data_IF_458162830078
#
_entry.id   IF_458162830078
#
_cell.length_a   1.000
_cell.length_b   1.000
_cell.length_c   1.000
_cell.angle_alpha   90.00
_cell.angle_beta   90.00
_cell.angle_gamma   90.00
#
_symmetry.space_group_name_H-M   'P 1'
#
loop_
_entity.id
_entity.type
_entity.pdbx_description
1 polymer ?
#
# COMPACT_ATOMS: atom_id res chain seq x y z
N UNK A 1 -0.67 56.50 -9.62
CA UNK A 1 -0.29 54.67 -9.03
C UNK A 1 -1.25 55.11 -7.43
N UNK A 2 -2.04 55.13 -7.39
CA UNK A 2 -2.42 54.76 -5.46
C UNK A 2 -2.12 53.79 -4.75
N UNK A 3 -1.73 54.57 -3.83
CA UNK A 3 -1.11 53.36 -2.73
C UNK A 3 -2.32 52.92 -1.94
N UNK A 4 -1.62 51.68 -2.40
CA UNK A 4 -2.96 50.27 -2.53
C UNK A 4 -3.27 50.24 -0.85
N UNK A 5 -4.57 50.24 -0.05
CA UNK A 5 -4.31 50.68 1.23
C UNK A 5 -3.85 49.37 2.57
N UNK A 6 -3.70 49.40 3.21
CA UNK A 6 -2.90 48.67 3.79
C UNK A 6 -3.83 47.01 4.21
N UNK A 7 -5.05 48.09 4.90
CA UNK A 7 -6.62 47.04 4.77
C UNK A 7 -6.46 46.20 3.39
N UNK A 8 -6.29 46.37 2.19
CA UNK A 8 -6.50 46.27 0.80
C UNK A 8 -5.17 44.95 0.68
N UNK A 9 -4.03 45.11 1.08
CA UNK A 9 -3.37 44.40 1.20
C UNK A 9 -3.17 43.07 1.76
N UNK A 10 -4.41 43.32 2.98
CA UNK A 10 -4.62 42.09 4.11
C UNK A 10 -5.46 41.21 3.51
N UNK A 11 -6.92 41.97 3.06
CA UNK A 11 -7.58 40.74 2.22
C UNK A 11 -7.03 40.25 1.28
N UNK A 12 -6.23 40.66 -0.01
CA UNK A 12 -5.69 39.97 -0.96
C UNK A 12 -4.34 38.89 -0.57
N UNK A 13 -3.72 38.87 0.95
CA UNK A 13 -3.68 37.61 1.76
C UNK A 13 -4.16 36.70 2.05
N UNK A 14 -5.49 37.08 2.59
CA UNK A 14 -6.67 36.07 3.18
C UNK A 14 -7.19 35.74 1.83
N UNK A 15 -7.22 36.28 1.29
CA UNK A 15 -7.94 35.91 -0.01
C UNK A 15 -7.07 34.30 -0.70
N UNK A 16 -6.17 34.45 -0.49
CA UNK A 16 -5.22 33.03 -0.59
C UNK A 16 -5.43 32.20 -0.11
N UNK A 17 -6.24 32.22 0.64
CA UNK A 17 -7.14 30.78 1.19
C UNK A 17 -7.89 30.18 0.24
N UNK A 18 -8.38 30.93 -0.87
CA UNK A 18 -9.17 30.42 -1.98
C UNK A 18 -8.49 29.78 -3.03
N UNK A 19 -8.72 28.65 -3.72
CA UNK A 19 -8.64 28.32 -5.05
C UNK A 19 -7.68 29.12 -5.88
N UNK A 20 -6.84 29.39 -6.75
CA UNK A 20 -6.04 30.44 -7.88
C UNK A 20 -7.09 30.30 -8.58
N UNK A 21 -7.47 29.26 -9.51
CA UNK A 21 -8.69 29.89 -10.85
C UNK A 21 -10.17 30.72 -9.70
N UNK A 22 -10.66 30.49 -8.33
CA UNK A 22 -11.55 30.86 -7.93
C UNK A 22 -11.41 32.16 -7.44
N UNK A 23 -10.03 32.56 -7.44
CA UNK A 23 -9.73 33.80 -6.74
C UNK A 23 -9.66 34.71 -7.96
N UNK A 24 -8.90 34.30 -9.51
CA UNK A 24 -8.90 35.13 -10.70
C UNK A 24 -10.57 35.24 -11.22
N UNK A 25 -10.82 34.44 -10.94
CA UNK A 25 -13.12 34.57 -11.47
C UNK A 25 -13.49 35.30 -10.50
N UNK A 26 -13.66 35.40 -8.97
CA UNK A 26 -14.29 35.70 -8.17
C UNK A 26 -13.45 36.74 -7.47
N UNK A 27 -12.20 36.64 -7.31
CA UNK A 27 -11.54 37.50 -6.12
C UNK A 27 -11.56 39.31 -5.77
N UNK A 28 -11.69 39.52 -7.18
CA UNK A 28 -11.84 40.90 -7.36
C UNK A 28 -13.18 41.51 -6.63
N UNK A 29 -14.24 40.54 -6.99
CA UNK A 29 -15.51 40.93 -6.44
C UNK A 29 -16.03 40.93 -5.38
N UNK A 30 -14.81 39.62 -4.53
CA UNK A 30 -15.15 39.54 -2.99
C UNK A 30 -14.41 41.01 -2.40
N UNK A 31 -13.05 41.16 -3.26
CA UNK A 31 -12.41 42.12 -2.56
C UNK A 31 -13.36 43.56 -2.31
N UNK A 32 -13.95 43.80 -3.36
CA UNK A 32 -14.79 45.17 -3.58
C UNK A 32 -15.83 44.93 -2.63
N UNK A 33 -16.55 43.96 -2.52
CA UNK A 33 -17.84 44.05 -1.54
C UNK A 33 -16.80 44.06 0.62
N UNK A 34 -15.97 43.26 0.25
CA UNK A 34 -15.36 43.33 1.54
C UNK A 34 -14.85 45.04 2.10
N UNK A 35 -14.46 45.87 0.56
CA UNK A 35 -13.30 46.85 1.16
C UNK A 35 -14.84 47.80 1.46
N UNK A 36 -16.29 47.54 0.60
CA UNK A 36 -17.17 48.52 0.49
C UNK A 36 -18.06 48.36 1.81
N UNK A 37 -17.68 47.13 2.71
CA UNK A 37 -18.25 46.78 4.23
C UNK A 37 -17.41 47.62 5.29
N UNK A 38 -16.38 47.66 5.03
CA UNK A 38 -15.57 48.17 5.75
C UNK A 38 -16.15 49.84 6.77
N UNK A 39 -15.08 49.78 7.88
CA UNK A 39 -15.77 51.18 8.54
C UNK A 39 -14.64 51.94 8.02
N UNK A 40 -15.46 53.48 8.21
CA UNK A 40 -14.25 54.52 7.97
C UNK A 40 -13.20 54.67 8.60
N UNK A 41 -11.90 54.45 8.45
CA UNK A 41 -10.84 54.78 8.81
C UNK A 41 -10.59 53.00 9.42
N UNK A 42 -10.62 51.87 8.96
CA UNK A 42 -10.33 50.35 9.09
C UNK A 42 -9.12 50.69 8.56
N UNK A 43 -8.03 49.69 9.29
CA UNK A 43 -6.48 49.50 8.81
C UNK A 43 -6.32 47.92 8.93
N UNK A 44 -7.13 47.68 9.54
CA UNK A 44 -6.73 45.56 9.55
C UNK A 44 -7.88 45.43 9.43
N UNK A 45 -8.36 43.76 9.14
CA UNK A 45 -9.32 42.91 8.66
C UNK A 45 -9.72 43.01 10.04
N UNK A 46 -11.54 42.91 10.58
CA UNK A 46 -11.82 41.86 11.34
C UNK A 46 -11.46 40.99 11.56
N UNK A 47 -11.34 40.02 12.69
CA UNK A 47 -11.10 38.75 12.83
C UNK A 47 -11.97 37.72 12.53
N UNK A 48 -13.45 38.36 12.64
CA UNK A 48 -14.84 37.60 12.01
C UNK A 48 -14.53 37.57 10.44
N UNK A 49 -13.85 38.70 9.76
CA UNK A 49 -13.89 38.62 8.53
C UNK A 49 -12.67 37.73 7.73
N UNK A 50 -11.66 37.56 8.57
CA UNK A 50 -10.86 37.15 8.70
C UNK A 50 -10.90 35.34 8.76
N UNK A 51 -11.50 35.13 9.24
CA UNK A 51 -11.90 33.64 9.65
C UNK A 51 -12.76 33.55 8.69
N UNK A 52 -13.92 34.02 8.37
CA UNK A 52 -14.66 33.79 7.45
C UNK A 52 -14.21 33.60 6.03
N UNK A 53 -13.08 34.21 5.60
CA UNK A 53 -12.52 33.85 4.65
C UNK A 53 -11.79 32.76 4.20
N UNK A 54 -10.74 32.69 5.54
CA UNK A 54 -9.88 31.49 5.57
C UNK A 54 -10.70 30.58 5.14
N UNK A 55 -12.18 30.29 6.34
CA UNK A 55 -12.54 29.07 6.44
C UNK A 55 -13.62 28.88 5.14
N UNK A 56 -13.76 29.82 4.53
CA UNK A 56 -14.72 30.16 3.34
C UNK A 56 -13.83 29.42 2.40
N UNK A 57 -12.60 29.89 2.44
CA UNK A 57 -11.44 29.36 1.01
C UNK A 57 -10.92 27.99 1.61
N UNK A 58 -10.92 27.78 2.53
CA UNK A 58 -10.24 26.17 2.96
C UNK A 58 -11.88 25.51 2.65
N UNK A 59 -13.03 25.62 3.25
CA UNK A 59 -13.84 24.84 2.73
C UNK A 59 -13.92 24.53 1.00
N UNK A 60 -13.65 26.08 0.42
CA UNK A 60 -13.81 26.02 -1.09
C UNK A 60 -12.48 24.63 -1.99
N UNK A 61 -11.21 24.38 -1.07
CA UNK A 61 -10.20 24.03 -1.40
C UNK A 61 -10.19 22.41 -1.37
N UNK A 62 -11.03 22.39 0.08
CA UNK A 62 -11.45 20.81 0.51
C UNK A 62 -12.38 20.04 0.00
N UNK A 63 -13.14 21.33 -0.86
CA UNK A 63 -14.44 20.70 -1.22
C UNK A 63 -14.06 19.76 -2.60
N UNK A 64 -14.86 18.33 -2.39
CA UNK A 64 -14.79 17.51 -3.40
C UNK A 64 -16.26 17.53 -4.20
N UNK A 65 -16.21 17.65 -4.96
CA UNK A 65 -17.62 17.24 -6.29
C UNK A 65 -18.83 16.73 -5.59
N UNK A 66 -20.08 17.02 -5.53
CA UNK A 66 -21.06 16.57 -4.53
C UNK A 66 -21.41 15.49 -5.41
N UNK A 67 -21.71 14.28 -4.43
CA UNK A 67 -22.56 12.93 -4.93
C UNK A 67 -21.34 12.15 -3.64
N UNK A 68 -22.13 10.85 -3.42
CA UNK A 68 -21.81 10.42 -2.61
C UNK A 68 -20.32 9.30 -2.91
N UNK A 69 -20.17 8.91 -4.57
CA UNK A 69 -19.10 8.57 -4.73
C UNK A 69 -18.05 8.90 -4.75
N UNK A 70 -18.06 10.18 -5.49
CA UNK A 70 -16.71 11.25 -5.27
C UNK A 70 -16.13 11.17 -3.72
N UNK A 71 -17.13 11.78 -3.07
CA UNK A 71 -17.49 12.03 -1.52
C UNK A 71 -16.16 10.41 -0.71
N UNK A 72 -16.73 9.61 -1.31
CA UNK A 72 -16.41 7.57 -0.99
C UNK A 72 -14.78 6.90 -1.58
N UNK A 73 -14.53 7.97 -2.65
CA UNK A 73 -13.08 7.96 -3.21
C UNK A 73 -12.40 8.65 -2.83
N UNK A 74 -12.70 9.93 -2.33
CA UNK A 74 -11.99 11.01 -1.69
C UNK A 74 -11.24 10.46 -0.33
N UNK A 75 -12.61 10.19 0.29
CA UNK A 75 -12.32 9.51 1.69
C UNK A 75 -11.55 8.37 1.87
N UNK A 76 -11.25 7.48 0.77
CA UNK A 76 -10.32 5.87 0.78
C UNK A 76 -9.43 6.84 0.14
N UNK A 77 -8.84 7.30 -0.72
CA UNK A 77 -8.26 7.90 -1.07
C UNK A 77 -6.94 8.84 -0.08
N UNK A 78 -8.21 9.29 1.07
CA UNK A 78 -7.15 10.37 2.04
C UNK A 78 -6.75 9.33 2.82
N UNK A 79 -7.78 8.21 3.61
CA UNK A 79 -7.35 7.37 4.44
C UNK A 79 -6.01 6.24 3.47
N UNK A 80 -6.19 5.88 2.52
CA UNK A 80 -4.36 5.34 2.12
C UNK A 80 -3.42 6.24 2.24
N UNK A 81 -3.80 7.65 1.53
CA UNK A 81 -2.49 8.16 1.70
C UNK A 81 -2.14 8.64 3.33
N UNK A 82 -2.95 8.60 4.48
CA UNK A 82 -2.95 8.34 5.57
C UNK A 82 -1.92 7.22 6.36
N UNK A 83 -2.96 6.36 5.65
CA UNK A 83 -1.94 4.87 6.04
C UNK A 83 0.21 4.61 5.79
N UNK A 84 -0.02 5.06 4.67
CA UNK A 84 1.06 5.07 3.72
C UNK A 84 2.02 6.28 4.92
N UNK A 85 1.75 7.45 4.87
CA UNK A 85 2.40 8.35 5.61
C UNK A 85 2.61 8.17 6.87
N UNK A 86 1.60 7.81 7.48
CA UNK A 86 2.04 6.84 9.22
C UNK A 86 2.45 5.82 9.28
N UNK A 87 2.90 4.83 8.07
CA UNK A 87 4.51 4.35 8.14
C UNK A 87 4.84 4.60 7.49
N UNK A 88 5.45 6.01 6.98
CA UNK A 88 6.77 6.30 6.61
C UNK A 88 7.25 7.36 7.89
N UNK A 89 6.08 7.84 8.57
CA UNK A 89 6.84 8.80 9.68
C UNK A 89 7.70 7.79 10.45
N UNK A 90 6.86 6.69 10.99
CA UNK A 90 7.57 5.89 12.13
C UNK A 90 8.70 5.20 11.70
N UNK A 91 8.59 4.57 10.14
CA UNK A 91 9.73 4.30 9.79
C UNK A 91 11.06 5.17 9.77
N UNK A 92 10.82 7.01 9.23
CA UNK A 92 11.67 7.67 9.86
C UNK A 92 11.95 7.65 11.15
N UNK A 93 11.01 7.59 12.04
CA UNK A 93 11.41 7.53 13.53
C UNK A 93 12.25 6.32 13.74
N UNK A 94 11.79 4.50 13.73
CA UNK A 94 12.98 3.66 14.17
C UNK A 94 14.29 4.11 12.95
N UNK A 95 14.22 4.64 12.11
CA UNK A 95 15.49 5.28 11.31
C UNK A 95 16.22 5.85 12.13
N UNK A 96 16.09 6.72 13.22
CA UNK A 96 16.55 7.93 13.77
C UNK A 96 16.83 7.28 15.47
N UNK A 97 16.08 6.22 15.83
CA UNK A 97 16.39 5.43 17.16
C UNK A 97 17.41 4.65 17.10
N UNK A 98 18.14 4.68 18.44
CA UNK A 98 18.94 3.02 18.62
C UNK A 98 17.81 2.08 18.76
N UNK A 99 18.00 1.15 17.85
CA UNK A 99 17.08 0.18 18.08
C UNK A 99 17.25 -1.22 18.72
N UNK A 100 18.19 -1.22 19.11
CA UNK A 100 18.85 -2.71 19.41
C UNK A 100 19.56 -1.89 20.95
N UNK A 101 19.22 -2.98 22.21
CA UNK A 101 19.75 -2.25 23.28
C UNK A 101 21.25 -2.69 23.12
N UNK A 102 21.99 -1.97 24.28
CA UNK A 102 22.97 -2.62 24.51
C UNK A 102 23.59 -4.15 24.97
N UNK A 103 24.14 -5.20 24.62
CA UNK A 103 23.84 -6.13 24.89
C UNK A 103 23.74 -6.81 26.10
N UNK A 104 24.69 -5.97 26.82
CA UNK A 104 25.15 -6.07 28.66
C UNK A 104 24.15 -5.86 29.75
N UNK A 105 23.08 -4.30 28.76
CA UNK A 105 21.75 -4.20 29.49
C UNK A 105 20.56 -4.92 28.73
N UNK A 106 20.78 -5.30 27.74
CA UNK A 106 19.87 -6.25 27.37
C UNK A 106 19.93 -7.97 28.40
N UNK A 107 21.23 -8.30 28.43
CA UNK A 107 21.38 -9.54 29.36
C UNK A 107 21.14 -9.37 30.85
N UNK A 108 21.65 -7.84 31.60
CA UNK A 108 21.32 -7.90 32.78
C UNK A 108 19.48 -7.66 32.93
N UNK A 109 19.11 -7.03 31.99
CA UNK A 109 17.62 -7.19 31.86
C UNK A 109 16.77 -8.78 32.33
N UNK A 110 17.36 -9.51 30.95
CA UNK A 110 16.78 -10.82 31.13
C UNK A 110 17.24 -11.62 32.63
N UNK A 111 18.23 -11.56 33.03
CA UNK A 111 18.77 -12.11 34.38
C UNK A 111 18.35 -12.16 35.45
N UNK A 112 17.67 -10.67 35.35
CA UNK A 112 16.58 -9.95 36.76
C UNK A 112 15.50 -10.88 36.35
N UNK A 113 15.06 -11.35 35.12
CA UNK A 113 13.54 -11.89 35.18
C UNK A 113 14.10 -13.38 35.42
N UNK A 114 14.95 -14.05 34.57
CA UNK A 114 15.04 -15.42 34.73
C UNK A 114 16.33 -15.96 35.26
N UNK A 115 16.79 -16.56 36.63
CA UNK A 115 17.22 -17.02 37.11
C UNK A 115 18.25 -18.35 36.57
N UNK A 116 18.29 -18.42 35.19
CA UNK A 116 18.79 -19.43 34.44
C UNK A 116 19.20 -18.89 33.20
N UNK A 117 20.78 -19.67 33.22
CA UNK A 117 22.07 -19.00 32.34
C UNK A 117 21.02 -19.63 30.39
N UNK A 118 21.04 -19.03 29.49
CA UNK A 118 20.62 -19.40 28.22
C UNK A 118 21.17 -20.62 27.90
N UNK A 119 20.54 -21.22 26.82
CA UNK A 119 20.90 -22.30 25.80
C UNK A 119 21.95 -22.03 24.63
N UNK A 120 22.11 -21.22 24.58
CA UNK A 120 22.65 -20.54 23.19
C UNK A 120 22.89 -19.41 22.75
N UNK A 121 23.90 -18.88 22.11
CA UNK A 121 24.05 -17.65 22.27
C UNK A 121 23.13 -16.67 21.59
N UNK A 122 23.14 -15.40 22.38
CA UNK A 122 21.92 -14.72 22.28
C UNK A 122 21.38 -14.31 20.61
N UNK A 123 20.19 -14.44 20.20
CA UNK A 123 20.05 -13.83 18.21
C UNK A 123 20.19 -12.49 18.67
N UNK A 124 20.39 -12.23 17.48
CA UNK A 124 20.56 -10.46 17.57
C UNK A 124 20.06 -10.36 16.36
N UNK A 125 18.84 -9.65 16.36
CA UNK A 125 18.05 -8.98 15.47
C UNK A 125 18.28 -7.57 14.91
N UNK A 126 19.12 -6.95 14.15
CA UNK A 126 19.34 -5.88 13.85
C UNK A 126 18.94 -5.18 12.77
N UNK A 127 17.65 -6.23 11.59
CA UNK A 127 16.47 -5.71 11.17
C UNK A 127 15.67 -5.08 11.77
N UNK A 128 15.22 -3.48 12.01
CA UNK A 128 14.16 -3.22 12.20
C UNK A 128 12.76 -3.52 11.20
N UNK A 129 13.02 -3.77 10.12
CA UNK A 129 11.95 -3.98 9.00
C UNK A 129 12.23 -5.33 8.36
N UNK A 130 11.71 -6.70 9.17
CA UNK A 130 11.69 -7.97 8.70
C UNK A 130 10.37 -7.95 7.92
N UNK A 131 10.83 -7.72 6.26
CA UNK A 131 9.26 -7.39 5.88
C UNK A 131 8.63 -8.68 5.00
N UNK A 132 9.83 -10.12 5.40
CA UNK A 132 9.51 -11.17 4.69
C UNK A 132 9.53 -12.54 5.76
N UNK A 133 9.61 -11.98 6.91
CA UNK A 133 9.62 -12.95 7.79
C UNK A 133 8.20 -13.23 7.79
N UNK A 134 7.67 -14.65 8.60
CA UNK A 134 6.79 -15.35 9.01
C UNK A 134 5.99 -14.57 10.35
N UNK A 135 6.72 -14.07 10.44
CA UNK A 135 6.67 -13.82 12.33
C UNK A 135 5.40 -12.99 12.82
N UNK A 136 4.81 -13.23 13.92
CA UNK A 136 3.85 -12.66 14.38
C UNK A 136 3.89 -11.21 14.76
N UNK A 137 2.71 -10.72 14.98
CA UNK A 137 2.96 -9.19 15.64
C UNK A 137 4.34 -8.71 16.79
N UNK A 138 5.45 -8.89 15.99
CA UNK A 138 6.56 -8.25 16.94
C UNK A 138 6.82 -6.38 16.83
N UNK A 139 6.25 -5.78 17.60
CA UNK A 139 6.49 -4.34 17.42
C UNK A 139 7.89 -4.04 17.45
N UNK A 140 8.79 -4.39 17.74
CA UNK A 140 10.26 -4.29 17.65
C UNK A 140 11.57 -5.47 16.80
N UNK A 141 11.28 -5.36 15.49
CA UNK A 141 11.79 -6.40 14.89
C UNK A 141 13.48 -5.96 15.02
N UNK A 142 13.74 -5.02 15.80
CA UNK A 142 15.41 -5.21 16.34
C UNK A 142 15.25 -5.29 17.95
N UNK A 143 15.88 -6.73 17.83
CA UNK A 143 15.80 -7.43 19.41
C UNK A 143 16.85 -8.11 19.74
N UNK A 144 17.55 -8.53 21.04
CA UNK A 144 17.96 -9.24 21.43
C UNK A 144 17.33 -10.64 22.18
N UNK A 145 17.44 -11.83 21.20
CA UNK A 145 16.59 -12.56 22.04
C UNK A 145 17.12 -13.86 22.44
N UNK A 146 16.69 -14.47 24.01
CA UNK A 146 17.38 -15.46 24.92
C UNK A 146 16.52 -16.60 24.66
N UNK A 147 16.84 -17.81 24.86
CA UNK A 147 16.00 -18.81 24.79
C UNK A 147 16.87 -19.78 25.60
N UNK A 148 15.58 -20.61 26.38
CA UNK A 148 15.94 -21.47 28.19
C UNK A 148 15.33 -23.25 27.64
N UNK A 149 16.35 -23.70 28.19
CA UNK A 149 15.75 -25.06 28.71
C UNK A 149 15.09 -25.27 30.04
N UNK A 150 13.89 -25.17 29.54
CA UNK A 150 12.37 -25.51 30.88
C UNK A 150 11.72 -26.62 30.62
N UNK A 151 11.75 -27.62 30.90
CA UNK A 151 10.34 -28.52 30.68
C UNK A 151 8.74 -27.99 30.06
N UNK A 152 8.09 -28.36 29.65
CA UNK A 152 6.89 -27.47 29.15
C UNK A 152 6.10 -27.37 30.09
N UNK A 153 6.34 -28.76 31.13
CA UNK A 153 5.28 -28.47 32.34
C UNK A 153 5.46 -27.53 33.57
N UNK A 154 6.43 -26.91 33.34
CA UNK A 154 6.98 -26.12 34.45
C UNK A 154 7.26 -24.49 33.72
N UNK A 155 6.88 -24.23 32.32
CA UNK A 155 7.16 -22.78 31.60
C UNK A 155 5.59 -22.22 32.92
N UNK A 156 4.45 -22.81 33.07
CA UNK A 156 3.76 -21.74 33.93
C UNK A 156 4.54 -20.87 34.73
N UNK A 157 4.53 -21.81 35.69
CA UNK A 157 5.47 -21.27 36.70
C UNK A 157 6.60 -20.75 36.70
N UNK A 158 7.68 -20.40 35.62
CA UNK A 158 8.70 -19.72 34.87
C UNK A 158 8.01 -18.45 34.41
N UNK A 159 6.60 -18.77 33.92
CA UNK A 159 6.57 -17.10 33.20
C UNK A 159 6.15 -16.65 34.70
N UNK A 160 4.84 -16.73 35.25
CA UNK A 160 4.79 -16.32 36.34
C UNK A 160 5.48 -15.88 37.32
N UNK A 161 6.60 -16.35 37.41
CA UNK A 161 7.77 -15.73 38.34
C UNK A 161 8.99 -15.19 37.44
N UNK A 162 9.06 -15.14 36.62
CA UNK A 162 9.79 -14.10 35.81
C UNK A 162 9.09 -12.82 35.71
N UNK A 163 7.41 -12.69 35.97
CA UNK A 163 6.70 -11.52 36.20
C UNK A 163 7.04 -10.93 37.04
N UNK A 164 7.11 -11.96 38.05
CA UNK A 164 6.64 -11.15 39.45
C UNK A 164 8.18 -10.82 40.53
N UNK A 165 8.83 -11.31 39.81
CA UNK A 165 10.71 -10.79 40.04
C UNK A 165 10.67 -10.05 39.21
N UNK A 166 10.40 -9.62 37.92
CA UNK A 166 10.11 -7.82 37.37
C UNK A 166 9.50 -7.32 37.87
N UNK A 167 8.25 -7.28 38.56
CA UNK A 167 7.28 -6.06 39.25
C UNK A 167 8.42 -6.40 40.61
N UNK A 168 8.92 -7.16 41.52
CA UNK A 168 9.27 -6.76 42.66
C UNK A 168 10.44 -5.68 42.19
N UNK A 169 11.55 -6.02 40.67
CA UNK A 169 12.54 -5.24 40.54
C UNK A 169 11.97 -3.60 40.05
N UNK A 170 10.50 -3.20 40.20
CA UNK A 170 10.47 -1.90 39.75
C UNK A 170 10.09 -1.73 38.16
N UNK A 171 9.78 -3.12 37.51
CA UNK A 171 9.13 -3.25 36.23
C UNK A 171 7.89 -2.34 36.19
N UNK A 172 7.32 -2.27 35.24
CA UNK A 172 5.87 -2.14 34.85
C UNK A 172 5.59 -3.04 34.02
N UNK A 173 4.97 -4.82 34.72
CA UNK A 173 4.72 -5.51 33.75
C UNK A 173 3.38 -5.69 33.31
N UNK A 174 2.83 -6.28 32.76
CA UNK A 174 1.77 -6.38 31.94
C UNK A 174 1.02 -8.04 32.90
N UNK A 175 -0.38 -8.06 32.64
CA UNK A 175 -0.98 -9.64 33.13
C UNK A 175 -0.14 -10.64 32.46
N UNK A 176 -0.13 -12.11 32.58
CA UNK A 176 0.04 -12.72 31.83
C UNK A 176 -0.89 -13.33 31.11
N UNK A 177 -0.87 -13.30 29.58
CA UNK A 177 -1.90 -14.03 28.81
C UNK A 177 -1.69 -15.14 28.10
N UNK A 178 -2.68 -15.99 27.89
CA UNK A 178 -2.89 -17.53 27.16
C UNK A 178 -3.64 -17.04 26.08
N UNK A 179 -2.53 -17.30 25.03
CA UNK A 179 -3.57 -17.42 23.63
C UNK A 179 -2.99 -18.17 23.12
N UNK A 180 -4.05 -19.29 23.14
CA UNK A 180 -3.97 -20.99 21.86
C UNK A 180 -2.58 -21.52 22.91
N UNK A 181 -1.89 -21.47 23.77
CA UNK A 181 -1.22 -22.43 24.32
C UNK A 181 0.15 -21.68 24.37
N UNK A 182 0.46 -20.25 24.14
CA UNK A 182 1.71 -19.58 24.25
C UNK A 182 1.26 -18.67 25.56
N UNK A 183 2.05 -18.68 26.39
CA UNK A 183 1.57 -18.21 27.53
C UNK A 183 2.89 -17.07 27.81
N UNK A 184 2.48 -15.44 27.88
CA UNK A 184 3.65 -14.26 27.42
C UNK A 184 2.91 -13.31 28.43
N UNK A 185 3.64 -12.89 28.58
CA UNK A 185 3.56 -11.41 29.40
C UNK A 185 4.90 -10.35 28.95
N UNK A 186 4.46 -8.85 29.28
CA UNK A 186 5.41 -7.84 28.89
C UNK A 186 6.01 -6.77 30.19
N UNK A 187 7.22 -6.68 30.06
CA UNK A 187 7.62 -5.62 31.08
C UNK A 187 8.32 -4.48 30.38
N UNK A 188 7.98 -2.77 31.04
CA UNK A 188 9.27 -1.90 30.73
C UNK A 188 9.55 -1.13 31.85
N UNK A 189 10.85 -0.86 31.43
CA UNK A 189 11.88 0.07 32.50
C UNK A 189 12.79 0.86 31.56
N UNK A 190 12.92 1.88 31.87
CA UNK A 190 13.97 3.27 31.47
C UNK A 190 14.53 3.04 30.35
N UNK A 191 13.50 2.90 29.23
CA UNK A 191 13.32 2.60 27.61
C UNK A 191 13.42 1.27 27.11
N UNK A 192 13.35 0.12 28.00
CA UNK A 192 13.80 -1.03 27.67
C UNK A 192 12.51 -1.67 27.95
N UNK A 193 11.87 -2.87 27.05
CA UNK A 193 11.01 -3.68 27.46
C UNK A 193 11.64 -5.17 27.27
N UNK A 194 11.02 -6.08 27.73
CA UNK A 194 11.17 -7.33 27.79
C UNK A 194 9.82 -8.02 27.81
N UNK A 195 10.12 -8.84 26.81
CA UNK A 195 8.95 -9.75 26.19
C UNK A 195 9.27 -11.03 26.40
N UNK A 196 8.67 -11.49 27.69
CA UNK A 196 8.95 -13.43 27.84
C UNK A 196 7.89 -13.92 27.60
N UNK A 197 7.89 -14.91 26.92
CA UNK A 197 6.73 -16.23 26.54
C UNK A 197 7.21 -17.64 26.50
N UNK A 198 6.75 -18.49 26.44
CA UNK A 198 6.88 -20.16 26.00
C UNK A 198 5.33 -20.91 26.07
N UNK A 199 5.98 -21.80 25.65
CA UNK A 199 4.76 -22.44 24.82
C UNK A 199 4.84 -24.62 25.97
N UNK A 200 3.93 -24.01 27.07
CA UNK A 200 3.15 -25.08 27.64
C UNK A 200 3.20 -26.19 27.05
N UNK A 201 2.43 -26.52 26.12
CA UNK A 201 2.01 -27.46 25.47
C UNK A 201 2.36 -28.01 24.36
N UNK A 202 3.53 -27.13 23.50
CA UNK A 202 4.35 -27.92 22.89
C UNK A 202 5.45 -28.20 23.19
N UNK A 203 5.67 -29.48 23.25
CA UNK A 203 6.73 -30.39 23.45
C UNK A 203 8.09 -30.99 21.99
N UNK A 204 7.31 -30.37 21.23
CA UNK A 204 8.43 -30.13 19.76
C UNK A 204 8.56 -28.36 19.89
N UNK A 205 8.46 -27.94 20.41
CA UNK A 205 9.04 -26.18 20.56
C UNK A 205 10.56 -26.12 20.33
N UNK A 206 10.93 -25.59 19.46
CA UNK A 206 12.46 -25.85 19.51
C UNK A 206 13.12 -24.68 20.66
N UNK A 207 12.09 -23.46 21.55
CA UNK A 207 12.22 -22.86 22.26
C UNK A 207 11.30 -22.22 22.98
N UNK A 208 11.13 -23.71 24.02
CA UNK A 208 9.81 -24.21 24.95
C UNK A 208 10.02 -22.69 26.13
N UNK A 209 11.00 -21.82 26.12
CA UNK A 209 11.11 -20.52 27.22
C UNK A 209 11.86 -19.61 26.39
N UNK A 210 11.58 -18.56 26.26
CA UNK A 210 12.13 -17.24 25.52
C UNK A 210 11.95 -15.99 26.45
N UNK A 211 12.84 -15.31 25.72
CA UNK A 211 12.93 -13.88 26.18
C UNK A 211 13.54 -13.06 25.26
N UNK A 212 13.27 -11.81 24.68
CA UNK A 212 13.15 -10.67 24.19
C UNK A 212 13.23 -9.51 24.49
N UNK A 213 14.19 -9.15 24.38
CA UNK A 213 14.32 -7.24 24.52
C UNK A 213 14.84 -6.61 23.42
N UNK A 214 14.36 -5.39 23.77
CA UNK A 214 13.98 -4.43 22.61
C UNK A 214 14.03 -2.86 23.60
N UNK A 215 14.30 -1.88 22.75
CA UNK A 215 14.26 -0.52 23.14
C UNK A 215 12.61 -0.01 22.92
N UNK A 216 11.63 0.61 23.67
CA UNK A 216 10.66 1.49 23.48
C UNK A 216 10.79 2.43 22.93
N UNK A 217 9.52 2.78 21.70
CA UNK A 217 9.50 3.48 21.05
C UNK A 217 9.63 5.24 21.73
N UNK A 218 10.69 6.16 21.16
CA UNK A 218 10.71 7.37 21.49
C UNK A 218 9.31 8.05 21.75
N UNK A 219 9.07 9.03 22.83
CA UNK A 219 7.68 9.73 23.25
C UNK A 219 7.01 10.46 22.07
N UNK A 220 8.61 10.75 21.35
CA UNK A 220 7.35 11.85 20.20
C UNK A 220 7.28 10.98 18.87
N UNK A 221 7.73 9.00 18.78
CA UNK A 221 6.92 8.32 17.93
C UNK A 221 5.39 8.51 17.67
N UNK A 222 4.62 8.38 18.47
CA UNK A 222 3.29 8.21 18.31
C UNK A 222 2.77 9.91 17.83
N UNK A 223 3.23 11.20 17.96
CA UNK A 223 2.88 11.98 17.65
C UNK A 223 3.34 12.06 16.38
N UNK A 224 4.22 11.64 15.69
CA UNK A 224 5.40 11.80 14.60
C UNK A 224 3.90 11.05 13.58
N UNK A 225 3.48 10.05 14.13
CA UNK A 225 3.12 9.02 13.15
C UNK A 225 1.70 9.24 12.90
N UNK A 226 0.76 10.37 13.96
CA UNK A 226 -0.35 11.15 13.75
C UNK A 226 -0.49 12.08 13.11
N UNK A 227 0.59 12.49 13.55
CA UNK A 227 0.77 13.91 12.47
C UNK A 227 0.97 13.87 11.16
N UNK A 228 1.94 12.41 10.27
CA UNK A 228 2.22 12.11 9.06
C UNK A 228 0.75 11.16 8.72
N UNK A 229 0.27 10.79 9.55
CA UNK A 229 -1.26 10.55 9.11
C UNK A 229 -2.02 11.52 8.59
N UNK A 230 -2.03 12.63 9.63
CA UNK A 230 -3.32 13.88 9.74
C UNK A 230 -2.97 14.18 8.24
N UNK A 231 -1.08 14.75 7.85
CA UNK A 231 -0.52 15.26 6.50
C UNK A 231 -1.45 14.57 5.51
N UNK A 232 -1.20 13.63 5.28
CA UNK A 232 -1.19 12.15 4.60
C UNK A 232 -2.69 12.42 4.40
N UNK A 233 -3.71 12.24 5.33
CA UNK A 233 -5.00 12.41 4.95
C UNK A 233 -5.82 13.23 4.18
N UNK A 234 -5.00 14.87 4.93
CA UNK A 234 -5.45 16.21 4.47
C UNK A 234 -4.75 16.09 2.77
N UNK A 235 -3.53 16.24 2.01
CA UNK A 235 -2.83 15.53 0.99
C UNK A 235 -3.95 14.61 0.12
N UNK A 236 -4.23 13.22 0.72
CA UNK A 236 -4.58 12.40 -0.27
C UNK A 236 -5.88 13.01 -0.72
N UNK A 237 -6.85 13.95 0.39
CA UNK A 237 -8.19 14.52 0.20
C UNK A 237 -8.36 15.30 -1.06
N UNK A 238 -7.34 16.29 -0.48
CA UNK A 238 -6.94 17.46 -2.05
C UNK A 238 -6.79 17.15 -3.21
N UNK A 239 -5.70 16.11 -3.24
CA UNK A 239 -5.38 15.35 -4.48
C UNK A 239 -6.97 14.24 -5.11
N UNK A 240 -7.15 13.91 -4.28
CA UNK A 240 -8.87 13.32 -4.99
C UNK A 240 -9.31 14.58 -5.37
N UNK A 241 -9.97 15.27 -4.63
CA UNK A 241 -11.05 16.24 -4.82
C UNK A 241 -10.30 17.19 -6.15
N UNK A 242 -9.21 17.70 -5.97
CA UNK A 242 -8.19 17.93 -7.70
C UNK A 242 -8.91 16.89 -8.53
N UNK A 243 -8.04 15.92 -8.40
CA UNK A 243 -8.33 14.66 -9.69
C UNK A 243 -9.65 14.41 -10.22
N UNK A 244 -10.78 14.43 -9.47
CA UNK A 244 -12.06 14.80 -9.32
C UNK A 244 -12.84 15.58 -10.20
N UNK A 245 -12.33 16.97 -9.52
CA UNK A 245 -13.10 18.35 -10.44
C UNK A 245 -12.39 18.16 -11.79
N UNK A 246 -11.30 18.03 -12.07
CA UNK A 246 -10.50 17.76 -13.44
C UNK A 246 -11.08 17.08 -14.26
N UNK A 247 -10.98 15.67 -13.92
CA UNK A 247 -12.07 15.23 -14.81
C UNK A 247 -13.21 15.45 -15.23
N UNK A 248 -14.66 16.03 -13.94
CA UNK A 248 -15.50 16.60 -14.43
C UNK A 248 -15.99 17.86 -15.39
N UNK A 249 -13.75 18.42 -15.62
CA UNK A 249 -14.37 19.69 -16.82
C UNK A 249 -13.47 18.78 -17.96
N UNK A 250 -13.43 17.65 -18.17
CA UNK A 250 -12.69 17.10 -19.39
C UNK A 250 -13.74 16.66 -20.04
N UNK A 251 -13.40 17.33 -21.31
CA UNK A 251 -14.12 16.56 -22.72
C UNK A 251 -14.70 14.80 -22.63
N UNK A 252 -14.65 14.38 -22.03
CA UNK A 252 -14.44 12.60 -22.14
C UNK A 252 -13.42 11.71 -21.75
N UNK A 253 -12.09 12.11 -22.45
CA UNK A 253 -10.85 11.43 -22.55
C UNK A 253 -10.28 11.19 -21.62
N UNK A 254 -9.92 11.92 -20.60
CA UNK A 254 -9.18 11.60 -19.63
C UNK A 254 -10.01 11.19 -18.17
N UNK A 255 -11.29 10.81 -18.32
CA UNK A 255 -12.59 10.64 -17.46
C UNK A 255 -12.55 9.08 -17.68
N UNK A 256 -12.16 7.94 -18.32
CA UNK A 256 -12.56 6.68 -18.33
C UNK A 256 -11.13 6.15 -17.92
N UNK A 257 -10.17 6.67 -17.66
CA UNK A 257 -8.79 6.67 -17.54
C UNK A 257 -8.73 6.51 -15.90
N UNK A 258 -8.94 7.89 -15.93
CA UNK A 258 -9.02 8.36 -13.90
C UNK A 258 -10.18 7.44 -13.04
N UNK A 259 -10.95 7.39 -13.98
CA UNK A 259 -11.98 5.92 -13.36
C UNK A 259 -11.92 4.97 -12.91
N UNK A 260 -11.41 4.11 -14.04
CA UNK A 260 -10.57 3.12 -14.24
C UNK A 260 -9.72 2.91 -13.42
N UNK A 261 -8.93 3.90 -13.39
CA UNK A 261 -7.25 3.24 -12.71
C UNK A 261 -7.70 3.37 -11.30
N UNK A 262 -8.44 4.82 -11.42
CA UNK A 262 -8.44 4.99 -9.94
C UNK A 262 -9.76 4.60 -8.80
N UNK A 263 -10.68 2.79 -9.61
CA UNK A 263 -11.79 2.55 -8.97
C UNK A 263 -10.85 1.07 -9.22
N UNK A 264 -9.84 0.88 -9.76
CA UNK A 264 -9.09 -0.40 -9.75
C UNK A 264 -8.20 -0.27 -8.60
N UNK A 265 -7.67 1.03 -8.10
CA UNK A 265 -6.22 1.62 -6.95
C UNK A 265 -7.04 1.34 -5.34
N UNK A 266 -8.73 2.34 -5.86
CA UNK A 266 -9.27 1.85 -4.66
C UNK A 266 -9.86 0.95 -4.81
N UNK A 267 -10.13 -0.29 -5.34
CA UNK A 267 -10.58 -1.80 -4.97
C UNK A 267 -9.58 -2.82 -3.87
N UNK A 268 -8.00 -2.38 -4.66
CA UNK A 268 -6.73 -2.73 -4.05
C UNK A 268 -6.23 -2.55 -2.62
N UNK A 269 -6.73 -1.16 -2.48
CA UNK A 269 -6.58 -0.13 -1.22
C UNK A 269 -7.95 -0.51 -0.22
N UNK A 270 -8.71 -1.24 -0.46
CA UNK A 270 -9.98 -1.57 0.89
C UNK A 270 -9.45 -2.82 1.48
N UNK A 271 -8.65 -3.93 1.18
CA UNK A 271 -7.75 -4.69 2.04
C UNK A 271 -6.96 -4.08 2.82
N UNK A 272 -6.21 -3.10 2.12
CA UNK A 272 -5.35 -2.50 3.11
C UNK A 272 -5.59 -1.68 4.14
N UNK A 273 -6.80 -1.11 4.08
CA UNK A 273 -7.29 -0.33 4.61
C UNK A 273 -8.10 -1.15 6.10
N UNK A 274 -8.93 -2.21 5.50
CA UNK A 274 -9.15 -3.09 6.51
C UNK A 274 -8.26 -4.17 7.37
N UNK A 275 -6.99 -4.25 6.79
CA UNK A 275 -6.21 -5.14 7.15
C UNK A 275 -4.95 -4.25 8.42
N UNK A 276 -5.18 -2.47 8.30
CA UNK A 276 -4.83 -1.67 8.72
C UNK A 276 -5.48 -1.76 10.05
N UNK A 277 -6.90 -1.63 9.92
CA UNK A 277 -7.87 -1.19 10.88
C UNK A 277 -7.90 -2.69 11.65
N UNK A 278 -7.90 -3.77 11.56
CA UNK A 278 -7.27 -4.75 12.06
C UNK A 278 -6.28 -5.30 12.70
N UNK A 279 -5.30 -4.68 12.54
CA UNK A 279 -3.86 -4.63 13.16
C UNK A 279 -3.45 -3.12 14.27
N UNK A 280 -4.38 -2.61 13.75
CA UNK A 280 -4.92 -1.13 14.83
C UNK A 280 -5.55 -1.94 15.94
N UNK A 281 -6.67 -2.03 15.79
CA UNK A 281 -7.67 -2.46 17.03
C UNK A 281 -7.11 -3.49 17.67
N UNK A 282 -6.05 -4.88 17.08
CA UNK A 282 -5.41 -5.33 17.73
C UNK A 282 -4.29 -5.07 18.39
N UNK A 283 -3.67 -4.02 18.27
CA UNK A 283 -2.79 -3.72 18.95
C UNK A 283 -3.26 -2.85 20.08
N UNK A 284 -4.32 -2.39 19.88
CA UNK A 284 -4.77 -1.45 21.07
C UNK A 284 -5.41 -2.31 22.04
N UNK A 285 -6.36 -3.84 21.43
CA UNK A 285 -6.54 -4.23 22.53
C UNK A 285 -6.16 -5.33 23.15
N UNK A 286 -4.49 -5.60 22.88
CA UNK A 286 -3.26 -6.48 23.42
C UNK A 286 -2.28 -5.65 24.56
N UNK A 287 -2.37 -4.52 25.45
CA UNK A 287 -2.61 -4.00 26.21
C UNK A 287 -1.65 -2.78 26.47
N UNK A 288 -1.75 -1.93 25.64
CA UNK A 288 -1.47 -0.51 25.83
C UNK A 288 -0.23 0.76 25.57
N UNK A 289 1.22 -0.06 25.98
CA UNK A 289 2.40 0.07 25.76
C UNK A 289 3.13 -0.80 24.95
N UNK A 290 3.09 -2.04 24.84
CA UNK A 290 4.02 -3.12 24.09
C UNK A 290 3.77 -3.78 22.91
N UNK A 291 2.61 -2.90 22.43
CA UNK A 291 1.71 -2.62 21.27
C UNK A 291 2.36 -1.62 20.28
N UNK A 292 1.80 -0.01 21.11
CA UNK A 292 2.17 1.01 20.61
C UNK A 292 3.45 1.37 20.31
N UNK A 293 4.23 0.33 20.47
CA UNK A 293 5.81 0.94 19.90
C UNK A 293 5.53 0.26 18.30
N UNK A 294 4.44 -0.89 18.32
CA UNK A 294 4.76 -1.25 17.33
C UNK A 294 3.91 -0.60 15.65
N UNK A 295 4.96 -0.69 14.75
CA UNK A 295 4.65 -0.27 13.36
C UNK A 295 3.56 -0.39 12.27
N UNK A 296 2.45 -0.78 13.42
CA UNK A 296 1.01 -1.44 12.72
C UNK A 296 0.95 -1.13 11.31
N UNK A 297 1.18 0.33 10.76
CA UNK A 297 0.97 0.88 9.68
C UNK A 297 1.71 0.29 8.56
N UNK A 298 3.03 -0.26 9.08
CA UNK A 298 3.91 -0.68 8.32
C UNK A 298 3.76 -2.04 8.03
N UNK A 299 3.67 -2.87 9.02
CA UNK A 299 2.82 -3.98 9.04
C UNK A 299 1.96 -4.91 8.25
N UNK A 300 0.53 -3.92 8.05
CA UNK A 300 -0.38 -3.66 7.12
C UNK A 300 -0.17 -3.60 6.20
N UNK A 301 1.06 -2.77 5.76
CA UNK A 301 1.20 -2.63 4.40
C UNK A 301 1.92 -3.82 4.11
N UNK A 302 2.85 -4.49 4.89
CA UNK A 302 3.81 -5.33 4.44
C UNK A 302 3.10 -6.63 4.33
N UNK A 303 1.80 -6.85 4.77
CA UNK A 303 1.21 -8.01 4.94
C UNK A 303 0.31 -7.67 4.15
N UNK A 304 -0.13 -6.84 3.76
CA UNK A 304 -0.84 -6.40 1.75
C UNK A 304 -0.29 -6.17 1.13
N UNK A 305 1.44 -6.46 1.11
CA UNK A 305 1.96 -5.94 -0.08
C UNK A 305 2.11 -5.70 -1.38
N UNK A 306 1.47 -6.72 -1.67
CA UNK A 306 0.86 -6.77 -3.55
C UNK A 306 -0.27 -5.73 -3.60
N UNK A 307 -0.66 -5.59 -3.00
CA UNK A 307 -2.10 -5.01 -2.86
C UNK A 307 -1.69 -3.58 -2.89
N UNK A 308 -0.99 -2.93 -1.81
CA UNK A 308 -0.63 -2.00 -1.55
C UNK A 308 0.53 -1.01 -2.63
N UNK A 309 1.23 -1.55 -3.61
CA UNK A 309 1.64 -1.43 -4.29
C UNK A 309 1.06 -1.05 -5.26
N UNK A 310 0.09 -2.17 -5.55
CA UNK A 310 -0.66 -2.22 -6.81
C UNK A 310 -1.82 -1.33 -6.27
N UNK A 311 -2.36 -0.56 -5.27
CA UNK A 311 -3.22 0.42 -5.19
C UNK A 311 -2.83 1.59 -5.53
N UNK A 312 -1.16 1.74 -4.45
CA UNK A 312 -0.80 3.16 -4.52
C UNK A 312 -0.02 3.31 -6.59
N UNK A 313 0.38 2.64 -6.94
CA UNK A 313 0.78 2.69 -8.46
C UNK A 313 -0.32 3.08 -9.72
N UNK A 314 -1.64 2.79 -9.31
CA UNK A 314 -3.39 2.85 -9.68
C UNK A 314 -3.43 4.22 -9.38
N UNK A 315 -3.50 4.61 -8.60
CA UNK A 315 -4.06 5.81 -7.95
C UNK A 315 -2.84 6.99 -8.52
N UNK A 316 -1.52 6.34 -8.35
CA UNK A 316 -0.41 7.42 -9.19
C UNK A 316 -0.88 7.46 -10.84
N UNK A 317 -1.19 6.63 -11.20
CA UNK A 317 -1.37 6.85 -12.71
C UNK A 317 -2.64 7.86 -12.99
N UNK A 318 -3.69 7.34 -12.08
CA UNK A 318 -4.97 8.25 -12.07
C UNK A 318 -4.58 9.73 -11.87
N UNK A 319 -3.92 10.00 -11.20
CA UNK A 319 -3.44 11.24 -10.54
C UNK A 319 -2.44 11.93 -11.67
N UNK A 320 -1.55 11.53 -12.12
CA UNK A 320 -0.68 11.72 -13.43
C UNK A 320 -1.79 12.03 -14.39
N UNK A 321 -2.88 11.11 -14.66
CA UNK A 321 -3.46 11.31 -16.09
C UNK A 321 -5.14 12.31 -15.67
N UNK A 322 -4.57 12.78 -14.30
CA UNK A 322 -6.08 14.22 -14.12
C UNK A 322 -4.69 15.24 -14.18
N UNK A 323 -3.23 15.03 -14.08
CA UNK A 323 -2.48 16.09 -14.50
C UNK A 323 -2.67 16.63 -16.03
N UNK A 324 -2.37 15.76 -16.95
CA UNK A 324 -1.99 16.25 -18.40
C UNK A 324 -3.25 17.46 -18.51
N UNK A 325 -2.59 18.20 -19.45
CA UNK A 325 -3.12 19.43 -20.22
C UNK A 325 -4.51 18.57 -20.83
N UNK A 326 -5.54 19.57 -20.82
CA UNK A 326 -7.15 19.19 -21.64
C UNK A 326 -6.01 19.71 -23.33
N UNK A 327 -5.88 18.56 -23.75
CA UNK A 327 -5.63 19.45 -25.03
C UNK A 327 -6.68 19.35 -26.21
N UNK A 328 -6.42 20.72 -26.15
CA UNK A 328 -7.19 21.41 -27.50
C UNK A 328 -7.39 20.45 -28.82
N UNK A 329 -8.60 20.30 -29.64
CA UNK A 329 -8.84 19.78 -30.65
C UNK A 329 -8.82 18.10 -31.05
N UNK A 330 -9.57 17.51 -31.91
CA UNK A 330 -10.18 16.39 -32.22
C UNK A 330 -10.37 15.46 -30.97
N UNK A 331 -11.67 15.36 -31.30
CA UNK A 331 -12.79 14.38 -30.35
C UNK A 331 -12.57 13.08 -30.13
N UNK A 332 -11.32 12.57 -29.49
CA UNK A 332 -11.25 11.04 -29.81
C UNK A 332 -12.55 10.24 -29.57
N UNK A 333 -12.77 9.83 -30.47
CA UNK A 333 -14.47 8.86 -30.42
C UNK A 333 -13.94 8.08 -29.70
N UNK A 334 -14.79 7.79 -28.39
CA UNK A 334 -14.87 7.11 -27.74
C UNK A 334 -14.29 5.33 -27.70
N UNK A 335 -14.77 5.15 -29.04
CA UNK A 335 -14.83 3.73 -30.06
C UNK A 335 -13.03 3.64 -30.13
N UNK A 336 -12.50 4.35 -30.36
CA UNK A 336 -10.56 4.34 -30.15
C UNK A 336 -10.41 4.05 -29.82
N UNK A 337 -10.47 4.42 -28.39
CA UNK A 337 -10.31 4.08 -26.87
C UNK A 337 -10.54 2.89 -26.58
N UNK A 338 -11.58 2.38 -26.48
CA UNK A 338 -12.11 0.94 -26.35
C UNK A 338 -10.99 -0.18 -27.16
N UNK A 339 -10.84 0.73 -28.74
CA UNK A 339 -10.48 -0.38 -29.79
C UNK A 339 -9.01 -0.42 -29.04
N UNK A 340 -8.29 0.45 -28.64
CA UNK A 340 -6.82 0.49 -28.59
C UNK A 340 -6.73 -0.22 -26.89
N UNK A 341 -7.37 -0.12 -26.25
CA UNK A 341 -7.17 -0.48 -24.92
C UNK A 341 -7.91 -2.34 -24.74
N UNK A 342 -8.66 -2.84 -25.79
CA UNK A 342 -9.19 -4.14 -26.05
C UNK A 342 -7.52 -4.37 -26.77
N UNK A 343 -7.27 -4.09 -28.34
CA UNK A 343 -5.86 -4.58 -28.82
C UNK A 343 -4.48 -4.71 -27.90
N UNK A 344 -4.72 -3.35 -27.02
CA UNK A 344 -3.25 -3.73 -25.97
C UNK A 344 -3.76 -4.62 -24.73
N UNK A 345 -4.92 -5.14 -24.37
CA UNK A 345 -5.33 -6.36 -23.77
C UNK A 345 -4.87 -7.42 -24.33
N UNK A 346 -5.27 -7.22 -25.73
CA UNK A 346 -4.97 -8.66 -26.20
C UNK A 346 -3.54 -9.03 -26.45
N UNK A 347 -2.60 -8.07 -26.76
CA UNK A 347 -1.32 -7.84 -27.50
C UNK A 347 -0.70 -8.61 -26.00
N UNK A 348 -1.02 -7.18 -24.82
CA UNK A 348 -0.15 -7.83 -23.17
C UNK A 348 -0.45 -9.51 -23.11
N UNK A 349 -1.40 -10.05 -23.22
CA UNK A 349 -2.37 -11.83 -22.81
C UNK A 349 -1.11 -12.23 -23.91
N UNK A 350 -1.07 -12.10 -25.05
CA UNK A 350 -0.51 -13.03 -26.22
C UNK A 350 0.95 -12.91 -25.92
N UNK A 351 1.72 -11.82 -25.97
CA UNK A 351 3.28 -11.28 -25.02
C UNK A 351 3.29 -12.23 -24.07
N UNK A 352 2.43 -12.52 -23.20
CA UNK A 352 2.50 -13.30 -21.80
C UNK A 352 2.86 -14.78 -22.46
N UNK A 353 1.29 -14.85 -23.15
CA UNK A 353 1.55 -16.63 -23.56
C UNK A 353 3.20 -16.79 -24.42
N UNK A 354 3.56 -16.18 -25.14
CA UNK A 354 4.61 -16.32 -26.20
C UNK A 354 5.68 -16.33 -25.25
N UNK A 355 6.18 -15.54 -24.02
CA UNK A 355 6.60 -15.90 -23.32
C UNK A 355 6.73 -16.53 -22.26
N UNK A 356 5.63 -17.32 -21.70
CA UNK A 356 5.21 -18.79 -20.92
C UNK A 356 5.97 -19.73 -22.03
N UNK A 357 5.60 -19.89 -23.57
CA UNK A 357 6.16 -21.25 -24.15
C UNK A 357 7.33 -20.98 -24.65
N UNK A 358 7.80 -19.87 -24.75
CA UNK A 358 9.33 -19.76 -24.92
C UNK A 358 10.19 -20.37 -23.78
N UNK A 359 10.13 -20.06 -23.05
CA UNK A 359 10.46 -20.00 -21.47
C UNK A 359 10.61 -21.58 -21.28
N UNK A 360 8.98 -22.73 -20.99
CA UNK A 360 8.97 -23.92 -21.67
C UNK A 360 9.27 -24.47 -22.00
N UNK A 361 10.15 -24.08 -23.78
CA UNK A 361 10.39 -24.96 -24.58
C UNK A 361 12.07 -24.65 -24.13
N UNK A 362 12.78 -23.44 -23.89
CA UNK A 362 13.88 -22.86 -23.76
C UNK A 362 14.43 -24.25 -22.21
N UNK A 363 13.88 -24.62 -21.32
CA UNK A 363 14.34 -25.64 -20.29
C UNK A 363 13.72 -26.60 -20.67
N UNK A 364 12.98 -26.88 -21.80
CA UNK A 364 13.05 -28.56 -21.87
C UNK A 364 14.03 -29.02 -23.36
N UNK A 365 14.30 -27.89 -23.66
CA UNK A 365 15.87 -27.95 -24.22
C UNK A 365 17.04 -28.01 -23.70
N UNK A 366 17.31 -27.13 -22.43
CA UNK A 366 18.37 -27.40 -21.21
C UNK A 366 17.83 -28.66 -20.66
N UNK A 367 16.89 -29.16 -20.19
CA UNK A 367 16.70 -30.70 -19.73
C UNK A 367 16.75 -31.75 -20.52
N UNK A 368 17.65 -31.37 -21.48
CA UNK A 368 17.87 -32.58 -22.45
C UNK A 368 16.31 -33.47 -23.19
N UNK A 369 15.54 -32.30 -23.18
CA UNK A 369 14.25 -32.97 -23.39
C UNK A 369 13.15 -33.85 -22.46
N UNK A 370 13.69 -33.55 -20.86
CA UNK A 370 12.88 -34.30 -19.85
C UNK A 370 11.51 -33.50 -19.53
N UNK A 371 10.59 -34.22 -20.15
CA UNK A 371 9.18 -33.55 -20.37
C UNK A 371 8.90 -34.10 -18.96
N UNK A 372 8.75 -35.62 -18.87
CA UNK A 372 8.46 -35.58 -17.18
C UNK A 372 9.19 -35.12 -15.74
N UNK A 373 10.34 -34.74 -16.15
CA UNK A 373 11.05 -33.85 -14.80
C UNK A 373 10.01 -32.45 -14.90
N UNK A 374 9.91 -31.98 -16.33
CA UNK A 374 9.24 -30.46 -16.11
C UNK A 374 7.78 -30.45 -15.52
N UNK A 375 6.98 -31.72 -15.87
CA UNK A 375 5.47 -31.77 -15.59
C UNK A 375 5.76 -32.66 -13.85
N UNK A 376 6.42 -32.86 -13.39
CA UNK A 376 6.85 -33.49 -11.78
C UNK A 376 7.53 -32.39 -11.17
N UNK A 377 7.31 -31.37 -11.57
CA UNK A 377 7.97 -30.24 -10.60
C UNK A 377 9.61 -30.33 -10.62
N UNK A 378 10.32 -31.23 -10.76
CA UNK A 378 11.85 -31.32 -10.59
C UNK A 378 12.56 -30.33 -11.71
N UNK A 379 11.74 -29.16 -12.81
CA UNK A 379 12.56 -28.19 -12.85
C UNK A 379 11.31 -27.01 -12.67
N UNK A 380 11.18 -26.18 -11.36
CA UNK A 380 10.14 -25.45 -11.12
C UNK A 380 10.24 -24.09 -12.06
N UNK A 381 9.01 -23.29 -12.69
CA UNK A 381 9.42 -22.49 -13.64
C UNK A 381 10.07 -20.74 -12.76
N UNK A 382 9.89 -21.44 -11.24
CA UNK A 382 10.22 -19.98 -10.17
C UNK A 382 11.97 -19.79 -10.43
N UNK A 383 12.56 -21.72 -10.39
CA UNK A 383 13.66 -21.16 -10.65
C UNK A 383 14.55 -20.49 -11.84
N UNK A 384 13.67 -20.12 -12.64
CA UNK A 384 13.95 -19.63 -13.55
C UNK A 384 14.53 -17.92 -13.66
N UNK A 385 13.80 -17.32 -12.08
CA UNK A 385 13.94 -15.92 -11.86
C UNK A 385 15.45 -15.67 -11.56
N UNK A 386 15.92 -15.21 -11.27
CA UNK A 386 17.66 -14.84 -11.33
C UNK A 386 17.63 -14.31 -9.35
N UNK A 387 18.41 -14.59 -9.08
CA UNK A 387 17.94 -14.33 -7.57
C UNK A 387 16.33 -14.82 -6.52
N UNK A 388 16.28 -16.05 -6.91
CA UNK A 388 14.88 -16.23 -6.50
C UNK A 388 13.78 -15.27 -6.43
N UNK A 389 12.60 -16.24 -5.80
CA UNK A 389 11.23 -15.19 -5.84
C UNK A 389 11.33 -14.52 -4.51
N UNK A 390 11.65 -13.36 -4.35
CA UNK A 390 11.29 -12.61 -2.92
C UNK A 390 10.58 -11.03 -3.50
N UNK A 391 9.98 -10.68 -2.61
CA UNK A 391 9.50 -9.50 -3.13
C UNK A 391 10.65 -8.42 -3.08
N UNK A 392 11.51 -8.49 -2.84
CA UNK A 392 12.28 -7.52 -2.84
C UNK A 392 13.31 -7.74 -4.70
N UNK A 393 13.47 -8.52 -5.28
CA UNK A 393 13.55 -9.07 -6.58
C UNK A 393 12.86 -8.61 -7.65
N UNK A 394 13.25 -7.72 -8.63
CA UNK A 394 12.52 -6.92 -9.43
C UNK A 394 12.22 -8.13 -10.64
N UNK A 395 13.23 -9.13 -10.66
CA UNK A 395 12.55 -10.63 -11.49
C UNK A 395 11.27 -11.01 -11.28
N UNK A 396 11.47 -11.36 -9.49
CA UNK A 396 9.96 -11.90 -9.16
C UNK A 396 8.53 -11.17 -9.36
N UNK A 397 9.18 -9.71 -9.74
CA UNK A 397 8.08 -8.28 -9.93
C UNK A 397 7.29 -8.96 -11.17
N UNK A 398 8.54 -9.34 -12.26
CA UNK A 398 8.58 -9.56 -14.02
C UNK A 398 7.40 -11.00 -14.28
N UNK A 399 8.14 -11.55 -13.06
CA UNK A 399 7.94 -13.15 -13.19
C UNK A 399 6.19 -13.17 -12.94
N UNK A 400 5.69 -12.35 -11.72
CA UNK A 400 4.61 -12.15 -11.17
C UNK A 400 3.71 -11.55 -12.46
N UNK A 401 4.18 -10.46 -12.89
CA UNK A 401 3.30 -9.77 -14.19
C UNK A 401 2.63 -10.57 -15.33
N UNK A 402 4.04 -11.19 -15.53
CA UNK A 402 3.33 -12.12 -16.63
C UNK A 402 2.71 -13.27 -16.30
N UNK A 403 2.68 -13.80 -15.04
CA UNK A 403 1.71 -14.79 -14.34
C UNK A 403 -0.03 -13.85 -14.54
N UNK A 404 0.34 -12.95 -13.77
CA UNK A 404 -0.79 -11.81 -14.08
C UNK A 404 -1.19 -12.11 -15.16
N UNK A 405 -0.80 -11.12 -16.13
CA UNK A 405 -1.43 -10.99 -17.60
C UNK A 405 -1.71 -12.29 -18.47
N UNK A 406 -1.29 -13.76 -18.12
CA UNK A 406 -1.59 -15.07 -18.36
C UNK A 406 -2.54 -15.02 -18.08
N UNK A 407 -2.92 -15.62 -16.48
CA UNK A 407 -4.00 -16.32 -16.34
C UNK A 407 -5.50 -15.24 -16.05
N UNK A 408 -5.20 -14.00 -16.02
CA UNK A 408 -6.08 -13.13 -16.13
C UNK A 408 -6.81 -12.81 -17.56
N UNK A 409 -5.34 -13.17 -18.81
CA UNK A 409 -5.93 -13.26 -20.14
C UNK A 409 -6.84 -14.45 -20.65
N UNK A 410 -6.47 -15.17 -20.04
CA UNK A 410 -6.94 -16.37 -20.23
C UNK A 410 -8.86 -16.89 -19.62
N UNK A 411 -8.61 -15.55 -18.41
CA UNK A 411 -9.98 -15.61 -17.85
C UNK A 411 -10.81 -14.33 -18.48
N UNK A 412 -10.17 -13.54 -19.13
CA UNK A 412 -10.78 -12.58 -19.76
C UNK A 412 -10.66 -12.82 -21.34
N UNK A 413 -10.29 -13.50 -21.91
CA UNK A 413 -10.03 -13.55 -23.47
C UNK A 413 -12.15 -14.06 -24.20
N UNK A 414 -12.55 -14.68 -23.54
CA UNK A 414 -13.74 -14.59 -23.69
C UNK A 414 -15.03 -13.26 -24.13
N UNK A 415 -14.36 -12.80 -22.58
CA UNK A 415 -15.61 -11.76 -22.57
C UNK A 415 -14.90 -10.46 -23.24
N UNK A 416 -13.18 -10.27 -23.70
CA UNK A 416 -12.49 -9.37 -24.55
C UNK A 416 -12.91 -9.57 -26.21
N UNK A 417 -13.33 -10.72 -26.24
CA UNK A 417 -13.81 -11.25 -27.58
C UNK A 417 -15.26 -10.45 -28.07
N UNK A 418 -15.95 -10.77 -26.57
CA UNK A 418 -17.67 -10.21 -27.00
C UNK A 418 -17.43 -8.91 -27.23
N UNK A 419 -16.49 -8.44 -26.63
CA UNK A 419 -16.46 -6.77 -26.87
C UNK A 419 -15.68 -6.30 -28.22
N UNK A 420 -14.44 -7.14 -28.35
CA UNK A 420 -14.01 -6.53 -29.79
C UNK A 420 -14.93 -7.31 -31.04
N UNK A 421 -15.21 -8.46 -31.03
CA UNK A 421 -16.11 -8.49 -32.08
C UNK A 421 -17.25 -7.50 -32.63
N UNK A 422 -17.96 -6.57 -31.43
CA UNK A 422 -18.78 -5.60 -31.90
C UNK A 422 -18.26 -4.39 -32.50
N UNK A 423 -16.96 -4.39 -31.75
CA UNK A 423 -16.20 -2.82 -32.02
C UNK A 423 -15.55 -3.24 -33.63
N UNK A 424 -15.08 -4.64 -33.85
CA UNK A 424 -14.56 -4.63 -35.36
C UNK A 424 -15.16 -4.38 -36.58
N UNK A 425 -16.86 -4.81 -36.11
CA UNK A 425 -18.16 -4.46 -36.73
C UNK A 425 -18.68 -3.23 -37.14
N UNK A 426 -18.83 -2.63 -36.03
CA UNK A 426 -18.97 -1.43 -36.17
C UNK A 426 -18.25 -0.18 -36.69
N UNK A 427 -16.61 -0.80 -36.60
CA UNK A 427 -15.45 0.00 -36.62
C UNK A 427 -15.17 -0.14 -38.19
N UNK A 428 -15.33 -1.19 -39.12
CA UNK A 428 -15.56 -1.59 -40.24
C UNK A 428 -16.22 -0.58 -40.64
N UNK A 429 -17.72 -0.46 -40.33
CA UNK A 429 -18.73 0.52 -40.97
C UNK A 429 -18.35 2.10 -40.96
N UNK A 430 -17.23 2.15 -40.10
CA UNK A 430 -17.26 4.14 -39.77
C UNK A 430 -15.67 4.28 -39.94
N UNK A 431 -14.99 3.15 -40.89
CA UNK A 431 -13.07 3.81 -41.02
C UNK A 431 -13.52 4.35 -42.15
N UNK A 432 -13.04 5.16 -42.37
CA UNK A 432 -13.05 6.71 -43.58
C UNK A 432 -11.30 7.27 -43.20
N UNK A 433 -10.77 7.18 -42.18
CA UNK A 433 -9.29 7.37 -42.10
C UNK A 433 -8.57 6.56 -41.97
N UNK A 434 -6.79 6.52 -43.09
CA UNK A 434 -5.82 5.48 -42.56
C UNK A 434 -5.57 5.41 -41.30
N UNK A 435 -5.25 5.77 -40.61
CA UNK A 435 -5.44 5.81 -39.06
C UNK A 435 -6.09 4.78 -39.01
N UNK A 436 -7.28 4.53 -38.53
CA UNK A 436 -8.59 3.97 -38.65
C UNK A 436 -8.64 2.58 -38.81
N UNK A 437 -7.60 2.15 -39.90
CA UNK A 437 -7.32 0.62 -40.38
C UNK A 437 -6.34 0.35 -39.61
N UNK A 438 -5.72 1.00 -39.64
CA UNK A 438 -3.97 0.46 -38.71
C UNK A 438 -4.92 0.03 -37.51
N UNK A 439 -5.03 0.01 -36.93
CA UNK A 439 -6.01 -0.09 -35.09
C UNK A 439 -6.74 -1.01 -35.80
N UNK A 440 -7.56 -1.08 -36.59
CA UNK A 440 -8.58 -2.30 -37.20
C UNK A 440 -8.02 -3.67 -37.07
N UNK A 441 -6.92 -3.21 -38.18
CA UNK A 441 -6.05 -4.46 -38.02
C UNK A 441 -5.21 -4.72 -37.43
N UNK A 442 -4.62 -4.09 -36.40
CA UNK A 442 -4.15 -4.69 -35.10
C UNK A 442 -5.14 -5.50 -34.19
N UNK A 443 -6.63 -5.02 -34.32
CA UNK A 443 -7.54 -5.18 -33.30
C UNK A 443 -8.12 -6.78 -34.02
N UNK A 444 -8.17 -7.02 -35.06
CA UNK A 444 -8.27 -7.94 -35.81
C UNK A 444 -7.01 -9.02 -35.37
N UNK A 445 -6.23 -9.07 -35.33
CA UNK A 445 -4.91 -9.56 -35.02
C UNK A 445 -5.01 -10.06 -34.19
N UNK A 446 -4.81 -8.80 -32.84
CA UNK A 446 -5.22 -9.74 -31.30
C UNK A 446 -6.01 -10.71 -31.01
N UNK A 447 -7.67 -9.70 -31.53
CA UNK A 447 -8.52 -11.01 -31.20
C UNK A 447 -8.69 -12.43 -31.97
N UNK A 448 -8.11 -12.45 -33.11
CA UNK A 448 -7.65 -13.77 -33.73
C UNK A 448 -6.69 -14.95 -32.81
N UNK A 449 -5.45 -14.18 -32.22
CA UNK A 449 -4.20 -14.36 -31.21
C UNK A 449 -5.28 -14.74 -30.13
N UNK A 450 -6.19 -13.79 -29.25
CA UNK A 450 -6.68 -14.33 -28.40
C UNK A 450 -7.78 -15.63 -28.28
N UNK A 451 -8.25 -15.47 -29.36
CA UNK A 451 -8.89 -16.85 -29.74
C UNK A 451 -8.08 -18.28 -30.05
N UNK A 452 -6.94 -18.30 -31.08
CA UNK A 452 -5.82 -19.06 -31.18
C UNK A 452 -5.02 -19.46 -29.78
N UNK A 453 -5.13 -18.30 -29.27
CA UNK A 453 -3.65 -19.24 -28.06
C UNK A 453 -4.74 -19.87 -26.68
N UNK A 454 -5.63 -19.78 -26.33
CA UNK A 454 -6.59 -20.50 -25.61
C UNK A 454 -6.95 -22.04 -26.56
N UNK A 455 -6.92 -21.98 -27.54
CA UNK A 455 -6.84 -23.36 -28.42
C UNK A 455 -5.65 -24.30 -28.13
N UNK A 456 -4.81 -23.62 -28.46
CA UNK A 456 -3.45 -23.63 -28.45
C UNK A 456 -3.23 -24.52 -26.94
N UNK A 457 -3.71 -24.46 -25.94
CA UNK A 457 -4.20 -25.08 -24.55
C UNK A 457 -4.47 -26.90 -25.02
N UNK A 458 -5.17 -26.55 -26.21
CA UNK A 458 -5.71 -28.37 -26.16
C UNK A 458 -4.93 -28.81 -27.05
N UNK A 459 -4.04 -28.71 -27.36
CA UNK A 459 -2.79 -29.55 -27.93
C UNK A 459 -1.36 -29.57 -26.88
N UNK A 460 -0.30 -30.58 -27.01
CA UNK A 460 -0.28 -31.43 -26.29
C UNK A 460 0.81 -30.29 -25.78
N UNK A 461 1.91 -29.94 -26.85
CA UNK A 461 2.65 -28.95 -26.40
C UNK A 461 2.47 -27.48 -25.66
N UNK A 462 0.80 -26.83 -25.80
CA UNK A 462 0.28 -25.86 -24.84
C UNK A 462 -0.62 -26.14 -23.89
N UNK A 463 -0.50 -27.72 -23.84
CA UNK A 463 -1.13 -28.30 -22.03
C UNK A 463 0.63 -28.47 -21.94
N UNK A 464 0.92 -28.58 -21.91
CA UNK A 464 2.81 -28.86 -20.76
C UNK A 464 2.90 -27.78 -20.69
N UNK A 465 3.17 -26.91 -21.66
CA UNK A 465 3.28 -25.56 -21.03
C UNK A 465 2.63 -24.73 -19.94
N UNK A 466 1.07 -24.69 -19.89
CA UNK A 466 0.68 -24.32 -19.00
C UNK A 466 0.60 -24.96 -17.95
N UNK A 467 0.69 -26.52 -17.60
CA UNK A 467 0.27 -27.32 -16.29
C UNK A 467 1.87 -27.10 -15.95
N UNK A 468 3.22 -27.07 -16.54
CA UNK A 468 4.33 -26.37 -16.41
C UNK A 468 4.56 -24.85 -15.55
N UNK A 469 3.93 -23.84 -16.42
CA UNK A 469 3.59 -22.78 -15.36
C UNK A 469 2.88 -22.61 -14.13
N UNK A 470 1.64 -23.52 -14.42
CA UNK A 470 0.63 -23.13 -13.14
C UNK A 470 1.02 -24.23 -12.01
N UNK A 471 2.29 -25.25 -12.04
CA UNK A 471 3.44 -25.36 -11.22
C UNK A 471 4.01 -24.76 -10.29
#
# INVERSE_FOLDING_TARGET
METESALERAYRRLLLAYPRRYRRERGTEILTTLLDAARPGQRRPAARDALDLVLGGLRRRLAVPRGPLPGLAATLVALLAAVATAAGAGWVSWRTTATTPDLAAARAAVDSAIARPPVRDPLHYDQPFDLAGEGRFDPASARIGYSYAVPPSAIPAEVAAARDRLAAAGWEVTPVRDDGGLLDFWAARDGTIVHIGGYPLDPGASEPLWADVHTRAPGWFAPLVLAGAGAGALAGWLCAGWALRRCRRDDGRLRPVVVVFGGLGLLAGVPVLLSTAYHGVAATAAGGWSTMDAMFPAVALSRAQPLSLFAGAWLLVAALAAALPPRPGRGVQPWRLGLWSAATAHLAFAGAWCFVVALYLTRLATSGGDRQGMLGGAYDPKDLVPFGVGPLNPFAWGYSLVSLLFLLGFLASPGLLGLSVPLLVASRRTVTPAAGRTAWRVLLVAAATALALPLMTATPLGRDALTWWLD
#
